data_IF_345087682144
#
_entry.id   IF_345087682144
#
_cell.length_a   1.000
_cell.length_b   1.000
_cell.length_c   1.000
_cell.angle_alpha   90.00
_cell.angle_beta   90.00
_cell.angle_gamma   90.00
#
_symmetry.space_group_name_H-M   'P 1'
#
loop_
_entity.id
_entity.type
_entity.pdbx_description
1 polymer ?
#
# COMPACT_ATOMS: atom_id res chain seq x y z
N UNK A 1 -15.40 8.88 -3.20
CA UNK A 1 -14.42 8.47 -2.32
C UNK A 1 -14.49 9.69 -0.76
N UNK A 2 -14.40 8.61 0.30
CA UNK A 2 -14.54 9.83 1.47
C UNK A 2 -13.11 10.40 1.54
N UNK A 3 -13.23 11.55 1.41
CA UNK A 3 -11.79 12.80 1.95
C UNK A 3 -11.15 12.47 2.57
N UNK A 4 -12.52 12.25 4.12
CA UNK A 4 -11.62 12.19 5.39
C UNK A 4 -10.66 10.90 5.69
N UNK A 5 -10.76 9.77 4.86
CA UNK A 5 -10.48 8.19 5.40
C UNK A 5 -9.28 8.39 3.89
N UNK A 6 -9.49 9.33 2.88
CA UNK A 6 -7.74 9.66 2.42
C UNK A 6 -6.84 10.78 3.06
N UNK A 7 -7.50 11.43 3.48
CA UNK A 7 -6.48 11.76 4.64
C UNK A 7 -5.65 11.45 5.40
N UNK A 8 -6.72 10.60 6.29
CA UNK A 8 -5.77 9.52 7.16
C UNK A 8 -4.74 8.73 6.73
N UNK A 9 -5.61 8.22 5.64
CA UNK A 9 -4.43 7.16 5.02
C UNK A 9 -3.30 7.72 4.37
N UNK A 10 -3.03 9.15 3.36
CA UNK A 10 -2.01 9.78 3.02
C UNK A 10 -1.32 10.30 4.64
N UNK A 11 -1.75 10.55 5.88
CA UNK A 11 -1.35 10.84 6.87
C UNK A 11 -0.71 10.35 7.36
N UNK A 12 -1.15 8.88 7.70
CA UNK A 12 -0.33 7.44 7.75
C UNK A 12 0.75 7.18 6.82
N UNK A 13 0.77 6.94 5.58
CA UNK A 13 1.43 6.57 4.90
C UNK A 13 3.08 7.57 4.66
N UNK A 14 2.23 8.81 5.24
CA UNK A 14 3.50 9.98 5.34
C UNK A 14 4.24 9.84 6.66
N UNK A 15 3.60 9.26 7.60
CA UNK A 15 4.32 8.59 8.95
C UNK A 15 5.22 7.60 9.06
N UNK A 16 4.95 6.87 8.14
CA UNK A 16 5.54 5.50 7.96
C UNK A 16 6.89 5.87 7.36
N UNK A 17 6.42 6.50 6.32
CA UNK A 17 7.62 6.67 5.44
C UNK A 17 8.68 8.03 6.00
N UNK A 18 8.09 8.12 6.85
CA UNK A 18 9.29 10.11 7.67
C UNK A 18 10.17 9.06 7.95
N UNK A 19 10.21 7.92 8.40
CA UNK A 19 11.63 7.23 9.35
C UNK A 19 12.74 6.69 8.25
N UNK A 20 14.19 6.73 8.11
CA UNK A 20 15.16 6.45 7.44
C UNK A 20 14.31 4.66 6.67
N UNK A 21 14.38 4.78 6.00
CA UNK A 21 14.26 3.19 4.88
C UNK A 21 15.46 2.33 4.76
N UNK A 22 15.43 1.47 5.05
CA UNK A 22 16.83 0.21 4.42
C UNK A 22 17.26 0.65 3.53
N UNK A 23 18.54 0.50 3.01
CA UNK A 23 19.07 0.50 1.94
C UNK A 23 18.81 -0.76 0.95
N UNK A 24 18.09 -0.68 -0.53
CA UNK A 24 18.12 -2.04 -1.07
C UNK A 24 16.31 -1.90 -1.51
N UNK A 25 15.74 -1.23 -0.68
CA UNK A 25 14.06 -1.64 -1.18
C UNK A 25 14.06 -0.90 -2.19
N UNK A 26 13.90 -1.80 -3.32
CA UNK A 26 13.38 -1.71 -4.48
C UNK A 26 11.82 -1.68 -5.19
N UNK A 27 11.37 -2.48 -4.15
CA UNK A 27 9.56 -2.16 -4.62
C UNK A 27 9.09 -2.12 -3.68
N UNK A 28 7.85 -1.55 -2.91
CA UNK A 28 6.53 -1.57 -2.13
C UNK A 28 5.24 -1.96 -2.32
N UNK A 29 4.97 -2.83 -1.64
CA UNK A 29 3.48 -3.01 -1.43
C UNK A 29 2.68 -3.28 -0.32
N UNK A 30 1.04 -2.69 -0.29
CA UNK A 30 0.61 -2.43 0.72
C UNK A 30 -0.24 -3.68 0.57
N UNK A 31 -0.17 -4.45 2.13
CA UNK A 31 -0.33 -5.79 2.42
C UNK A 31 -2.04 -5.50 2.82
N UNK A 32 -3.03 -5.79 2.50
CA UNK A 32 -4.59 -5.57 3.20
C UNK A 32 -5.13 -7.22 3.64
N UNK A 33 -5.48 -7.05 4.80
CA UNK A 33 -5.36 -8.49 5.44
C UNK A 33 -7.49 -7.95 5.88
N UNK A 34 -7.86 -8.95 5.28
CA UNK A 34 -9.32 -9.59 5.74
C UNK A 34 -9.76 -9.52 7.26
N UNK A 35 -9.84 -8.56 7.98
CA UNK A 35 -10.22 -8.67 9.50
C UNK A 35 -11.97 -8.62 9.07
N UNK A 36 -13.12 -9.19 10.14
CA UNK A 36 -13.88 -9.37 10.61
C UNK A 36 -15.06 -8.00 9.95
N UNK A 37 -14.72 -6.89 10.46
CA UNK A 37 -15.51 -5.49 9.98
C UNK A 37 -14.11 -4.58 9.45
N UNK A 38 -13.07 -5.44 9.40
CA UNK A 38 -11.88 -3.66 8.73
C UNK A 38 -11.15 -4.92 7.09
N UNK A 39 -10.47 -3.94 6.98
CA UNK A 39 -9.00 -4.20 6.24
C UNK A 39 -8.48 -3.24 6.20
N UNK A 40 -7.19 -4.18 7.52
CA UNK A 40 -5.81 -3.75 7.81
C UNK A 40 -4.77 -3.55 6.84
N UNK A 41 -3.80 -2.40 7.01
CA UNK A 41 -3.17 -1.86 5.76
C UNK A 41 -1.83 -2.02 6.44
N UNK A 42 -0.74 -2.70 5.69
CA UNK A 42 0.36 -2.51 6.02
C UNK A 42 1.34 -2.76 4.85
N UNK A 43 2.66 -1.22 5.07
CA UNK A 43 3.86 -1.17 3.67
C UNK A 43 4.62 -2.12 4.13
N UNK A 44 4.72 -3.05 3.19
CA UNK A 44 6.13 -3.55 3.27
C UNK A 44 7.52 -3.28 1.84
N UNK A 45 8.38 -3.10 2.02
CA UNK A 45 9.47 -2.92 0.83
C UNK A 45 10.34 -4.18 0.67
N UNK A 46 10.09 -4.54 -0.64
CA UNK A 46 11.14 -5.75 -1.16
C UNK A 46 12.51 -5.42 -1.78
N UNK A 47 13.34 -6.39 -1.30
CA UNK A 47 14.66 -5.63 -1.88
C UNK A 47 14.68 -6.09 -3.31
N UNK A 48 13.97 -6.75 -3.98
CA UNK A 48 14.04 -7.56 -5.58
C UNK A 48 12.29 -6.88 -5.81
N UNK A 49 11.99 -6.83 -7.58
CA UNK A 49 11.06 -6.66 -7.74
C UNK A 49 11.24 -6.83 -9.52
N UNK A 50 10.03 -8.31 -9.63
CA UNK A 50 10.37 -8.70 -10.94
C UNK A 50 8.53 -8.71 -11.09
N UNK A 51 7.78 -8.13 -12.28
CA UNK A 51 6.49 -7.97 -12.53
C UNK A 51 6.01 -9.02 -12.82
N UNK A 52 6.30 -10.12 -13.75
CA UNK A 52 6.27 -11.46 -13.73
C UNK A 52 6.09 -12.60 -12.63
N UNK A 53 6.61 -12.07 -11.23
CA UNK A 53 6.52 -13.50 -10.00
C UNK A 53 5.76 -12.50 -9.55
N UNK A 54 4.18 -13.53 -9.06
CA UNK A 54 3.09 -13.44 -8.28
C UNK A 54 3.81 -13.13 -6.94
N UNK A 55 4.81 -13.33 -6.38
CA UNK A 55 5.41 -13.84 -4.97
C UNK A 55 6.51 -12.72 -4.64
N UNK A 56 6.92 -11.71 -5.47
CA UNK A 56 8.19 -10.61 -5.52
C UNK A 56 7.90 -9.96 -3.70
N UNK A 57 6.61 -9.63 -3.28
CA UNK A 57 6.37 -8.69 -2.38
C UNK A 57 6.33 -9.59 -1.15
N UNK A 58 6.87 -11.16 -0.91
CA UNK A 58 6.92 -11.94 0.14
C UNK A 58 8.00 -12.12 0.54
N UNK A 59 9.25 -11.42 0.22
CA UNK A 59 10.78 -11.12 0.82
C UNK A 59 10.64 -9.49 1.22
N UNK A 60 10.43 -9.22 2.38
CA UNK A 60 10.52 -7.87 2.72
C UNK A 60 11.82 -7.67 3.36
N UNK A 61 12.46 -6.41 3.11
CA UNK A 61 13.44 -5.68 3.81
C UNK A 61 12.77 -4.74 4.95
N UNK A 62 11.34 -4.54 4.87
CA UNK A 62 11.16 -2.92 5.58
C UNK A 62 9.73 -3.36 5.52
N UNK A 63 9.08 -3.21 6.81
CA UNK A 63 7.52 -3.28 6.96
C UNK A 63 6.98 -1.67 8.43
N UNK A 64 5.94 -1.50 7.71
CA UNK A 64 5.11 -0.30 8.78
C UNK A 64 5.32 -0.72 10.05
N UNK A 65 5.55 -0.36 11.32
CA UNK A 65 5.17 -0.45 12.40
C UNK A 65 3.53 -0.89 12.58
N UNK A 66 3.28 -1.66 14.22
CA UNK A 66 2.16 -1.43 14.46
C UNK A 66 1.31 -0.35 14.94
N UNK A 67 0.27 0.25 15.39
CA UNK A 67 -0.99 -0.67 14.48
C UNK A 67 -0.78 -0.29 12.77
N UNK A 68 -1.47 -1.38 12.73
CA UNK A 68 -1.76 -1.39 10.78
C UNK A 68 -2.70 0.03 10.52
N UNK A 69 -2.91 0.43 9.84
CA UNK A 69 -3.69 1.13 9.23
C UNK A 69 -5.32 0.74 9.05
N UNK A 70 -6.47 0.72 9.73
CA UNK A 70 -7.44 -0.19 9.60
C UNK A 70 -8.71 1.14 8.97
N UNK A 71 -8.99 0.15 7.67
CA UNK A 71 -9.95 0.71 7.08
C UNK A 71 -11.51 -0.01 7.57
N UNK A 72 -12.38 0.53 7.71
CA UNK A 72 -13.95 0.16 7.74
C UNK A 72 -14.04 -0.37 6.25
N UNK A 73 -14.58 -1.76 6.48
CA UNK A 73 -15.06 -2.42 5.24
C UNK A 73 -16.35 -1.53 4.46
N UNK A 74 -17.16 -1.22 5.25
CA UNK A 74 -18.18 -0.76 4.86
C UNK A 74 -18.00 0.61 4.21
N UNK A 75 -17.10 0.95 4.28
CA UNK A 75 -16.22 2.31 4.01
C UNK A 75 -15.62 2.45 2.81
N UNK A 76 -15.39 1.20 2.62
CA UNK A 76 -14.72 1.08 1.23
C UNK A 76 -15.49 0.30 0.39
N UNK A 77 -16.61 0.36 0.39
CA UNK A 77 -17.77 -0.76 -0.58
C UNK A 77 -17.54 -2.12 -0.04
N UNK A 78 -19.10 -2.52 -1.09
CA UNK A 78 -19.62 -4.04 -0.52
C UNK A 78 -18.28 -5.06 -1.16
N UNK A 79 -18.25 -5.62 -0.09
CA UNK A 79 -17.41 -6.99 -0.24
C UNK A 79 -15.92 -6.50 -0.53
N UNK A 80 -15.16 -7.73 -0.76
CA UNK A 80 -13.80 -7.65 -0.80
C UNK A 80 -13.46 -6.94 -2.16
N UNK A 81 -14.09 -7.15 -3.35
CA UNK A 81 -13.38 -6.56 -4.68
C UNK A 81 -13.77 -5.24 -4.65
N UNK A 82 -14.64 -4.63 -3.88
CA UNK A 82 -15.14 -3.11 -3.71
C UNK A 82 -14.17 -2.54 -2.92
N UNK A 83 -13.83 -3.31 -2.02
CA UNK A 83 -12.81 -2.36 -0.78
C UNK A 83 -11.11 -2.54 -1.58
N UNK A 84 -11.07 -3.62 -2.34
CA UNK A 84 -9.68 -3.20 -2.75
C UNK A 84 -9.42 -2.33 -3.98
N UNK A 85 -10.45 -2.09 -5.05
CA UNK A 85 -10.56 -1.40 -6.02
C UNK A 85 -10.55 0.46 -5.35
N UNK A 86 -11.14 0.45 -4.28
CA UNK A 86 -11.31 1.73 -3.55
C UNK A 86 -10.06 2.11 -2.63
N UNK A 87 -9.47 1.21 -2.20
CA UNK A 87 -8.25 1.23 -1.45
C UNK A 87 -7.30 1.65 -3.13
N UNK A 88 -6.81 1.00 -3.92
CA UNK A 88 -6.43 0.98 -4.89
C UNK A 88 -6.21 2.74 -5.63
N UNK A 89 -7.54 2.58 -5.38
CA UNK A 89 -8.03 4.12 -6.28
C UNK A 89 -6.95 5.19 -4.85
N UNK A 90 -7.28 5.09 -3.81
CA UNK A 90 -6.93 6.18 -2.66
C UNK A 90 -5.34 6.21 -2.62
N UNK A 91 -5.11 4.68 -2.90
CA UNK A 91 -3.18 4.50 -3.05
C UNK A 91 -2.74 4.97 -4.38
N UNK A 92 -3.14 5.24 -5.41
CA UNK A 92 -3.28 5.94 -6.81
C UNK A 92 -3.54 7.52 -6.87
N UNK A 93 -4.33 8.20 -6.22
CA UNK A 93 -4.31 9.43 -5.42
C UNK A 93 -3.49 9.90 -4.56
N UNK A 94 -2.89 9.42 -3.94
CA UNK A 94 -1.89 9.32 -2.77
C UNK A 94 -0.27 9.56 -3.77
N UNK A 95 -0.22 8.15 -4.62
CA UNK A 95 0.86 8.73 -5.21
C UNK A 95 0.58 9.79 -6.79
N UNK A 96 -0.07 10.31 -6.59
CA UNK A 96 -0.61 11.60 -7.58
C UNK A 96 -0.19 13.10 -6.74
N UNK A 97 -0.30 12.34 -4.99
CA UNK A 97 -0.63 13.71 -5.22
C UNK A 97 1.20 14.23 -4.95
N UNK A 98 1.26 15.42 -3.57
CA UNK A 98 2.88 16.62 -3.36
C UNK A 98 2.99 16.08 -1.90
N UNK A 99 2.53 15.13 -1.43
CA UNK A 99 2.85 14.18 -0.20
C UNK A 99 4.14 13.65 0.04
N UNK A 100 5.22 13.89 0.64
CA UNK A 100 6.38 13.55 0.77
C UNK A 100 6.54 11.87 0.85
N UNK A 101 6.09 11.26 1.35
CA UNK A 101 5.64 9.98 0.86
C UNK A 101 5.81 9.17 -0.29
N UNK A 102 4.75 10.08 -0.97
CA UNK A 102 4.61 9.60 -2.56
C UNK A 102 5.53 9.59 -3.05
N UNK A 103 6.46 10.72 -3.46
CA UNK A 103 7.80 10.80 -3.50
C UNK A 103 8.83 9.63 -3.56
N UNK A 104 8.69 9.02 -2.10
CA UNK A 104 9.34 8.35 -2.00
C UNK A 104 9.33 6.67 -2.37
N UNK A 105 7.53 6.28 -2.20
CA UNK A 105 7.36 5.39 -2.90
C UNK A 105 7.27 5.62 -4.29
N UNK A 106 7.75 6.65 -5.19
CA UNK A 106 7.73 6.28 -6.43
C UNK A 106 9.23 6.45 -6.72
N UNK A 107 10.38 6.96 -5.70
CA UNK A 107 11.78 6.37 -6.26
C UNK A 107 11.93 4.85 -6.48
N UNK A 108 11.16 4.08 -5.76
CA UNK A 108 11.10 2.48 -6.30
C UNK A 108 10.46 2.24 -7.72
N UNK A 109 10.49 0.89 -8.07
CA UNK A 109 10.65 0.57 -9.73
C UNK A 109 9.30 0.33 -9.20
N UNK A 110 8.48 0.15 -7.98
CA UNK A 110 7.03 -0.33 -8.68
C UNK A 110 6.21 -0.30 -6.73
N UNK A 111 4.94 -0.15 -7.48
CA UNK A 111 4.22 0.31 -6.18
C UNK A 111 2.78 -0.63 -6.23
N UNK A 112 1.94 -1.87 -5.94
CA UNK A 112 1.28 -2.58 -5.56
C UNK A 112 0.57 -2.63 -4.21
N UNK A 113 -0.81 -3.32 -4.24
CA UNK A 113 -1.57 -3.60 -3.21
C UNK A 113 -1.76 -5.33 -3.87
N UNK A 114 -2.86 -5.93 -2.19
CA UNK A 114 -3.09 -6.98 -2.86
C UNK A 114 -4.19 -7.24 -1.24
N UNK A 115 -4.50 -8.34 -0.92
CA UNK A 115 -4.89 -9.25 0.02
C UNK A 115 -4.02 -10.11 0.01
N UNK A 116 -3.80 -10.40 1.47
CA UNK A 116 -2.78 -11.49 2.09
C UNK A 116 -3.77 -12.78 1.09
N UNK A 117 -2.88 -13.91 1.12
CA UNK A 117 -3.07 -14.74 -0.39
C UNK A 117 -3.96 -14.14 -1.60
N UNK A 118 -3.93 -13.51 -1.97
CA UNK A 118 -4.97 -12.65 -2.91
C UNK A 118 -3.52 -12.15 -3.98
N UNK A 119 -4.62 -11.98 -5.37
CA UNK A 119 -3.18 -11.41 -6.18
C UNK A 119 -2.51 -10.10 -6.02
N UNK A 120 -1.40 -9.77 -6.67
CA UNK A 120 -0.69 -8.46 -6.48
C UNK A 120 -1.28 -7.55 -7.54
N UNK A 121 -2.05 -6.24 -7.43
CA UNK A 121 -2.26 -5.63 -8.03
C UNK A 121 -1.41 -4.61 -8.27
N UNK A 122 -0.50 -4.03 -9.50
CA UNK A 122 0.11 -2.94 -9.90
C UNK A 122 -0.74 -1.82 -9.71
N UNK A 123 -0.19 -0.61 -9.16
CA UNK A 123 -0.82 0.51 -9.05
C UNK A 123 0.08 1.77 -9.42
N UNK A 124 1.45 1.15 -9.62
CA UNK A 124 2.04 2.24 -10.67
C UNK A 124 3.74 1.67 -10.47
N UNK A 125 4.12 2.02 -11.61
CA UNK A 125 5.58 1.48 -11.84
C UNK A 125 6.50 2.78 -11.99
N UNK A 126 8.00 2.59 -12.41
CA UNK A 126 8.54 3.02 -12.96
C UNK A 126 8.84 3.05 -14.36
N UNK A 127 8.71 3.96 -15.37
CA UNK A 127 9.06 3.84 -16.63
C UNK A 127 10.10 3.45 -17.13
#
# INVERSE_FOLDING_TARGET
MHDALFADLAAWTDAVLSAPLPEGVAAFHFNLYDSSTTYDIELIGAPTYDAEDPDWACDDIFMSPHPRFEVESEAVGPGWEAGLQSIAQMVLRYLNSAHPGALRLKASRAVSLGFVDGDLQLVWSAN
#
